data_IF_098174783110
#
_entry.id   IF_098174783110
#
_cell.length_a   1.000
_cell.length_b   1.000
_cell.length_c   1.000
_cell.angle_alpha   90.00
_cell.angle_beta   90.00
_cell.angle_gamma   90.00
#
_symmetry.space_group_name_H-M   'P 1'
#
loop_
_entity.id
_entity.type
_entity.pdbx_description
1 polymer ?
#
# COMPACT_ATOMS: atom_id res chain seq x y z
N UNK A 1 -17.76 0.38 -7.98
CA UNK A 1 -17.51 0.73 -6.84
C UNK A 1 -15.54 1.26 -6.32
N UNK A 2 -15.06 -0.30 -6.26
CA UNK A 2 -13.45 0.14 -5.86
C UNK A 2 -13.05 0.80 -6.56
N UNK A 3 -12.81 0.67 -8.50
CA UNK A 3 -12.11 1.34 -9.12
C UNK A 3 -12.29 3.03 -9.22
N UNK A 4 -13.88 3.16 -8.85
CA UNK A 4 -13.94 4.19 -8.80
C UNK A 4 -13.37 5.06 -7.95
N UNK A 5 -13.38 4.48 -6.43
CA UNK A 5 -12.40 4.78 -5.32
C UNK A 5 -11.35 5.23 -5.77
N UNK A 6 -10.84 4.12 -6.33
CA UNK A 6 -9.23 4.37 -6.93
C UNK A 6 -8.69 6.20 -7.26
N UNK A 7 -9.50 5.78 -8.46
CA UNK A 7 -9.81 6.98 -9.76
C UNK A 7 -10.12 8.27 -8.98
N UNK A 8 -11.08 8.21 -7.89
CA UNK A 8 -11.36 9.35 -6.94
C UNK A 8 -10.10 9.69 -6.82
N UNK A 9 -9.74 8.72 -5.69
CA UNK A 9 -8.59 8.93 -4.94
C UNK A 9 -7.61 9.69 -5.56
N UNK A 10 -6.89 9.32 -6.60
CA UNK A 10 -5.68 9.93 -7.67
C UNK A 10 -6.23 11.84 -8.09
N UNK A 11 -7.56 11.49 -8.19
CA UNK A 11 -7.85 12.66 -8.98
C UNK A 11 -8.46 14.13 -7.57
N UNK A 12 -8.92 13.67 -6.55
CA UNK A 12 -8.89 14.64 -5.53
C UNK A 12 -8.04 15.66 -4.68
N UNK A 13 -8.83 16.93 -5.63
CA UNK A 13 -7.67 17.84 -4.98
C UNK A 13 -8.41 18.82 -3.58
N UNK A 14 -8.96 18.11 -2.66
CA UNK A 14 -9.31 18.38 -1.59
C UNK A 14 -9.94 17.30 -0.75
N UNK A 15 -8.87 17.67 0.82
CA UNK A 15 -8.75 16.34 1.67
C UNK A 15 -9.47 15.62 1.95
N UNK A 16 -11.34 16.11 2.07
CA UNK A 16 -12.06 15.33 2.51
C UNK A 16 -13.17 14.63 1.27
N UNK A 17 -12.38 15.15 -0.13
CA UNK A 17 -13.08 14.26 -0.89
C UNK A 17 -11.89 13.21 -0.92
N UNK A 18 -10.59 12.87 -0.72
CA UNK A 18 -9.87 11.90 -0.70
C UNK A 18 -10.69 10.99 0.58
N UNK A 19 -10.83 11.32 1.55
CA UNK A 19 -11.22 10.52 2.63
C UNK A 19 -12.33 9.83 2.03
N UNK A 20 -13.45 10.75 1.41
CA UNK A 20 -14.54 9.67 0.79
C UNK A 20 -14.45 9.19 -0.43
N UNK A 21 -13.18 9.12 -1.03
CA UNK A 21 -12.20 8.16 -1.75
C UNK A 21 -11.75 6.75 -1.17
N UNK A 22 -11.21 7.22 0.02
CA UNK A 22 -11.08 6.43 0.79
C UNK A 22 -11.69 4.95 2.01
N UNK A 23 -13.07 6.02 1.96
CA UNK A 23 -13.96 5.57 2.56
C UNK A 23 -14.79 4.40 1.43
N UNK A 24 -15.04 4.81 0.19
CA UNK A 24 -15.55 3.79 -1.29
C UNK A 24 -14.80 2.55 -1.18
N UNK A 25 -13.37 3.06 -1.17
CA UNK A 25 -12.41 1.94 -0.91
C UNK A 25 -12.28 1.12 -0.24
N UNK A 26 -12.77 1.49 1.41
CA UNK A 26 -13.30 0.32 2.23
C UNK A 26 -14.51 -0.19 2.34
N UNK A 27 -15.15 0.24 1.89
CA UNK A 27 -16.67 -0.86 1.92
C UNK A 27 -16.35 -1.61 0.71
N UNK A 28 -16.27 -1.00 -0.51
CA UNK A 28 -16.23 -2.17 -1.53
C UNK A 28 -14.78 -3.28 -1.44
N UNK A 29 -13.71 -2.67 -0.73
CA UNK A 29 -12.29 -4.21 -0.47
C UNK A 29 -13.42 -5.11 0.46
N UNK A 30 -14.24 -4.67 1.48
CA UNK A 30 -14.88 -5.68 2.66
C UNK A 30 -15.44 -6.39 1.89
N UNK A 31 -16.15 -6.02 1.33
CA UNK A 31 -17.56 -6.61 0.47
C UNK A 31 -16.48 -8.26 -0.25
N UNK A 32 -15.63 -7.48 -1.11
CA UNK A 32 -14.87 -8.38 -2.08
C UNK A 32 -13.94 -9.21 -1.05
N UNK A 33 -12.89 -8.86 -0.05
CA UNK A 33 -12.25 -10.01 1.06
C UNK A 33 -13.52 -10.95 1.50
N UNK A 34 -14.84 -10.25 2.02
CA UNK A 34 -15.63 -11.36 2.48
C UNK A 34 -16.17 -11.91 1.75
N UNK A 35 -16.23 -12.47 0.54
CA UNK A 35 -17.07 -12.73 -0.81
C UNK A 35 -17.01 -14.60 -0.27
N UNK A 36 -17.79 -15.45 -0.66
CA UNK A 36 -17.80 -16.79 -0.21
C UNK A 36 -18.10 -17.37 1.35
N UNK A 37 -17.60 -16.33 2.33
CA UNK A 37 -18.43 -16.34 3.79
C UNK A 37 -17.26 -17.82 4.49
N UNK A 38 -16.83 -17.68 4.18
CA UNK A 38 -15.49 -18.96 5.07
C UNK A 38 -15.11 -17.83 5.99
N UNK A 39 -15.35 -18.65 7.56
CA UNK A 39 -14.68 -18.42 8.52
C UNK A 39 -13.38 -17.84 8.35
N UNK A 40 -12.21 -17.79 7.89
CA UNK A 40 -11.15 -17.12 8.08
C UNK A 40 -10.92 -16.20 7.22
N UNK A 41 -12.11 -15.51 5.90
CA UNK A 41 -12.49 -14.76 5.59
C UNK A 41 -13.01 -13.52 5.71
N UNK A 42 -14.08 -14.22 7.21
CA UNK A 42 -14.83 -13.02 7.39
C UNK A 42 -13.85 -12.43 9.12
N UNK A 43 -12.97 -13.54 9.38
CA UNK A 43 -12.20 -12.89 10.58
C UNK A 43 -11.15 -11.90 9.65
N UNK A 44 -10.80 -11.93 8.94
CA UNK A 44 -9.14 -11.27 8.28
C UNK A 44 -10.45 -10.49 7.79
N UNK A 45 -11.45 -9.85 7.35
CA UNK A 45 -12.14 -8.95 7.14
C UNK A 45 -12.72 -8.23 7.91
N UNK A 46 -13.04 -8.63 9.42
CA UNK A 46 -13.38 -7.67 10.42
C UNK A 46 -12.00 -6.83 10.92
N UNK A 47 -10.89 -7.77 11.11
CA UNK A 47 -9.84 -7.26 11.32
C UNK A 47 -9.10 -6.36 10.34
N UNK A 48 -9.55 -6.10 9.07
CA UNK A 48 -9.20 -5.52 7.97
C UNK A 48 -10.47 -4.09 8.35
N UNK A 49 -11.47 -4.31 8.51
CA UNK A 49 -12.11 -2.99 8.63
C UNK A 49 -12.25 -2.38 9.91
N UNK A 50 -11.57 -3.13 10.81
CA UNK A 50 -11.51 -2.54 12.18
C UNK A 50 -10.23 -1.63 12.11
N UNK A 51 -8.91 -2.43 12.08
CA UNK A 51 -7.44 -1.63 11.24
C UNK A 51 -8.27 -0.48 10.39
N UNK A 52 -9.32 -0.62 9.59
CA UNK A 52 -9.28 0.60 8.11
C UNK A 52 -9.95 1.88 9.10
N UNK A 53 -11.34 1.88 9.82
CA UNK A 53 -12.19 2.42 10.15
C UNK A 53 -11.09 3.19 11.27
N UNK A 54 -10.11 2.54 12.32
CA UNK A 54 -9.35 3.24 13.28
C UNK A 54 -8.58 4.65 12.37
N UNK A 55 -7.71 4.05 11.09
CA UNK A 55 -7.18 5.33 10.35
C UNK A 55 -8.09 6.24 9.80
N UNK A 56 -9.71 5.78 9.39
CA UNK A 56 -10.51 7.19 9.24
C UNK A 56 -10.69 7.51 9.70
N UNK A 57 -11.31 7.60 11.31
CA UNK A 57 -11.37 7.96 12.42
C UNK A 57 -9.69 9.23 12.44
N UNK A 58 -8.83 8.85 12.43
CA UNK A 58 -7.71 9.60 12.50
C UNK A 58 -7.18 10.39 11.14
N UNK A 59 -7.59 10.26 9.95
CA UNK A 59 -8.03 11.27 9.24
C UNK A 59 -9.20 12.25 9.40
N UNK A 60 -10.10 11.84 9.75
CA UNK A 60 -11.19 12.70 9.95
C UNK A 60 -10.82 13.62 10.73
N UNK A 61 -9.90 13.26 12.38
CA UNK A 61 -9.47 14.20 12.88
C UNK A 61 -8.53 14.91 12.38
N UNK A 62 -7.56 14.35 11.23
CA UNK A 62 -6.61 15.40 10.71
C UNK A 62 -7.06 16.35 9.71
N UNK A 63 -8.64 15.96 9.14
CA UNK A 63 -9.19 16.92 8.62
C UNK A 63 -10.16 17.98 8.71
N UNK A 64 -10.75 17.71 10.28
CA UNK A 64 -10.99 18.82 11.52
C UNK A 64 -9.90 19.67 11.53
N UNK A 65 -8.62 19.11 12.32
CA UNK A 65 -7.30 20.03 12.24
C UNK A 65 -7.01 20.67 11.25
N UNK A 66 -7.09 20.10 10.41
CA UNK A 66 -6.29 21.27 8.99
C UNK A 66 -7.35 22.04 8.55
N UNK A 67 -8.83 21.85 8.63
CA UNK A 67 -10.10 22.91 8.80
C UNK A 67 -9.80 24.28 9.63
N UNK A 68 -9.61 23.50 11.20
CA UNK A 68 -10.03 24.74 12.07
C UNK A 68 -8.45 25.61 11.75
N UNK A 69 -7.48 24.99 11.47
CA UNK A 69 -5.86 25.61 10.83
C UNK A 69 -6.24 26.77 10.07
N UNK A 70 -6.57 26.59 8.69
CA UNK A 70 -6.64 27.11 7.77
C UNK A 70 -7.92 27.65 6.89
N UNK A 71 -9.19 27.32 7.56
CA UNK A 71 -9.84 27.30 7.12
C UNK A 71 -10.44 26.69 5.77
N UNK A 72 -10.03 26.00 5.17
CA UNK A 72 -9.89 25.31 3.84
C UNK A 72 -9.84 23.99 4.11
N UNK A 73 -9.91 22.92 3.15
CA UNK A 73 -9.52 21.52 2.41
C UNK A 73 -9.14 21.48 1.24
N UNK A 74 -9.58 22.32 0.52
CA UNK A 74 -8.58 22.33 -0.41
C UNK A 74 -7.51 22.60 -0.74
N UNK A 75 -6.51 21.24 -1.54
CA UNK A 75 -5.10 20.76 -1.08
C UNK A 75 -4.39 22.24 -1.65
N UNK A 76 -4.54 23.01 -2.59
CA UNK A 76 -3.66 23.89 -3.48
C UNK A 76 -3.78 25.59 -2.09
N UNK A 77 -4.80 25.50 -1.83
CA UNK A 77 -5.30 27.04 -1.13
C UNK A 77 -4.61 26.11 0.69
N UNK A 78 -4.23 25.17 0.92
CA UNK A 78 -3.85 24.64 2.19
C UNK A 78 -2.86 24.53 1.86
N UNK A 79 -1.93 24.54 0.72
CA UNK A 79 -0.83 24.81 0.77
C UNK A 79 -0.03 26.14 1.01
N UNK A 80 -0.29 26.91 0.23
CA UNK A 80 -0.39 28.56 0.75
C UNK A 80 -0.63 28.64 1.86
N UNK A 81 -1.88 28.78 2.85
CA UNK A 81 -1.90 28.73 4.36
C UNK A 81 -0.97 28.12 5.27
N UNK A 82 -0.51 26.63 4.72
CA UNK A 82 -0.07 26.26 5.83
C UNK A 82 1.64 26.79 6.10
N UNK A 83 1.94 27.42 4.80
CA UNK A 83 3.35 28.33 5.32
C UNK A 83 3.23 29.55 5.84
N UNK A 84 2.04 30.54 6.14
CA UNK A 84 1.93 31.03 7.07
C UNK A 84 1.76 30.36 9.18
N UNK A 85 1.77 29.31 9.43
CA UNK A 85 1.49 28.47 10.40
C UNK A 85 2.89 28.24 11.28
N UNK A 86 2.89 28.49 12.49
CA UNK A 86 4.01 27.95 13.37
C UNK A 86 3.76 26.43 12.74
N UNK A 87 5.18 26.04 12.95
CA UNK A 87 6.02 24.89 12.59
C UNK A 87 5.67 23.84 13.60
N UNK A 88 5.48 24.10 14.66
CA UNK A 88 4.56 23.23 15.25
C UNK A 88 3.71 22.49 15.33
N UNK A 89 2.58 23.52 14.39
CA UNK A 89 1.43 23.20 14.03
C UNK A 89 1.31 22.67 12.64
N UNK A 90 2.22 23.06 11.88
CA UNK A 90 1.75 21.92 10.63
C UNK A 90 2.58 20.39 10.80
N UNK A 91 3.39 20.69 11.30
CA UNK A 91 4.69 19.10 11.76
C UNK A 91 3.46 18.27 12.53
N UNK A 92 2.75 18.80 13.71
CA UNK A 92 1.44 17.72 13.82
C UNK A 92 0.41 17.60 13.34
N UNK A 93 0.09 18.50 12.54
CA UNK A 93 -1.07 18.05 11.37
C UNK A 93 -0.30 17.07 10.35
N UNK A 94 1.05 17.45 10.17
CA UNK A 94 1.29 16.41 8.87
C UNK A 94 2.21 15.14 9.98
N UNK A 95 2.07 15.28 11.15
CA UNK A 95 2.30 13.81 11.72
C UNK A 95 1.04 12.60 11.82
N UNK A 96 -0.37 13.55 12.21
CA UNK A 96 -1.69 13.06 12.44
C UNK A 96 -1.85 12.11 10.98
N UNK A 97 -1.83 13.00 9.58
CA UNK A 97 -2.23 12.45 8.13
C UNK A 97 -1.15 11.45 8.23
N UNK A 98 -0.05 11.36 8.42
CA UNK A 98 0.94 10.63 8.03
C UNK A 98 0.69 8.75 8.96
N UNK A 99 0.21 9.51 10.38
CA UNK A 99 -0.45 7.86 10.61
C UNK A 99 -1.46 7.69 10.01
N UNK A 100 -2.73 8.06 9.56
CA UNK A 100 -3.79 7.56 8.92
C UNK A 100 -3.50 6.99 7.51
N UNK A 101 -2.58 7.73 6.63
CA UNK A 101 -2.14 6.86 5.28
C UNK A 101 -1.71 6.28 5.34
N UNK A 102 -0.26 5.92 6.54
CA UNK A 102 0.62 4.81 6.69
C UNK A 102 0.00 3.62 7.17
N UNK A 103 -1.09 3.60 7.92
CA UNK A 103 -1.87 2.37 8.38
C UNK A 103 -2.78 1.97 7.20
N UNK A 104 -2.96 2.79 5.86
CA UNK A 104 -3.62 2.71 4.28
C UNK A 104 -2.71 2.05 3.53
N UNK A 105 -1.42 2.77 3.92
CA UNK A 105 0.05 2.33 3.16
C UNK A 105 0.94 1.06 3.83
N UNK A 106 -0.14 0.57 4.49
CA UNK A 106 0.76 -0.71 5.55
C UNK A 106 2.32 -0.30 5.93
N UNK A 107 2.59 0.66 6.20
CA UNK A 107 4.15 1.05 6.53
C UNK A 107 4.04 0.25 8.11
N UNK A 108 5.44 -0.13 8.50
CA UNK A 108 5.32 -0.65 9.98
C UNK A 108 5.68 0.68 10.47
N UNK A 109 5.48 0.62 12.19
CA UNK A 109 4.53 -0.47 12.56
C UNK A 109 3.03 -0.65 12.40
N UNK A 110 2.41 -0.50 11.58
CA UNK A 110 0.97 0.00 11.21
C UNK A 110 0.39 -1.19 10.12
N UNK A 111 1.74 -1.78 9.79
CA UNK A 111 1.23 -3.09 8.39
C UNK A 111 0.88 -4.50 8.85
N UNK A 112 0.90 -4.97 9.83
CA UNK A 112 0.66 -6.01 10.73
C UNK A 112 -1.12 -6.64 9.66
N UNK A 113 -2.00 -6.04 9.93
CA UNK A 113 -3.04 -6.63 9.08
C UNK A 113 -3.33 -6.54 7.68
N UNK A 114 -2.29 -6.33 6.55
CA UNK A 114 -1.90 -6.40 5.48
C UNK A 114 -1.71 -8.18 5.08
N UNK A 115 -0.78 -9.11 5.94
CA UNK A 115 -0.46 -10.42 5.50
C UNK A 115 -0.94 -11.16 6.16
N UNK A 116 -2.12 -10.61 6.71
CA UNK A 116 -3.46 -11.57 7.58
C UNK A 116 -4.56 -11.22 6.52
N UNK A 117 -4.56 -10.19 5.95
CA UNK A 117 -5.92 -10.04 5.53
C UNK A 117 -5.97 -10.35 3.66
N UNK A 118 -5.08 -9.79 2.81
CA UNK A 118 -4.68 -10.25 2.03
C UNK A 118 -4.82 -11.79 1.52
N UNK A 119 -3.78 -12.79 1.93
CA UNK A 119 -3.61 -14.08 1.85
C UNK A 119 -5.57 -15.02 1.51
N UNK A 120 -6.53 -14.17 2.39
CA UNK A 120 -7.40 -14.90 2.45
C UNK A 120 -8.42 -14.90 1.50
N UNK A 121 -8.13 -13.94 0.58
CA UNK A 121 -9.33 -13.12 -0.41
C UNK A 121 -8.94 -14.12 -1.39
N UNK A 122 -10.19 -14.12 -2.54
CA UNK A 122 -9.69 -14.93 -4.12
C UNK A 122 -8.36 -14.37 -5.07
N UNK A 123 -7.72 -15.33 -5.68
CA UNK A 123 -6.78 -14.75 -5.91
C UNK A 123 -6.89 -13.19 -6.82
N UNK A 124 -8.05 -12.61 -7.69
CA UNK A 124 -8.20 -11.48 -8.36
C UNK A 124 -8.16 -10.80 -7.40
N UNK A 125 -9.14 -10.85 -6.65
CA UNK A 125 -9.41 -9.82 -5.75
C UNK A 125 -8.04 -9.30 -4.65
N UNK A 126 -6.76 -10.49 -4.02
CA UNK A 126 -5.67 -10.15 -3.88
C UNK A 126 -5.34 -8.97 -4.88
N UNK A 127 -5.17 -9.49 -5.94
CA UNK A 127 -4.02 -8.68 -7.26
C UNK A 127 -4.82 -7.67 -7.18
N UNK A 128 -5.93 -7.08 -7.07
CA UNK A 128 -6.33 -6.17 -7.47
C UNK A 128 -5.54 -5.14 -6.22
N UNK A 129 -6.23 -5.67 -4.81
CA UNK A 129 -5.88 -5.02 -3.72
C UNK A 129 -4.48 -4.90 -3.48
N UNK A 130 -3.15 -6.10 -3.88
CA UNK A 130 -1.87 -5.88 -3.66
C UNK A 130 -1.34 -4.43 -5.15
N UNK A 131 -1.77 -4.52 -6.08
CA UNK A 131 -1.88 -3.90 -6.91
C UNK A 131 -2.30 -2.02 -6.76
N UNK A 132 -3.25 -2.20 -6.22
CA UNK A 132 -3.67 -0.43 -6.13
C UNK A 132 -4.10 0.12 -4.53
N UNK A 133 -4.83 -0.90 -3.56
CA UNK A 133 -5.12 -0.26 -2.59
C UNK A 133 -4.05 0.69 -1.08
N UNK A 134 -3.18 -0.46 -1.26
CA UNK A 134 -2.00 0.43 -0.50
C UNK A 134 -1.20 1.81 -1.37
N UNK A 135 -1.04 1.72 -2.57
CA UNK A 135 -0.63 2.46 -3.48
C UNK A 135 -1.63 4.09 -3.57
N UNK A 136 -2.63 3.79 -2.99
CA UNK A 136 -3.43 5.10 -2.67
C UNK A 136 -3.10 5.79 -1.55
N UNK A 137 -2.63 4.98 -0.67
CA UNK A 137 -1.79 5.31 0.97
C UNK A 137 -0.73 6.31 0.82
N UNK A 138 0.15 5.44 -0.46
CA UNK A 138 1.35 5.84 -0.83
C UNK A 138 1.47 7.17 -1.66
N UNK A 139 0.22 7.38 -2.48
CA UNK A 139 -0.03 8.42 -3.32
C UNK A 139 -0.56 9.51 -2.21
N UNK A 140 -1.20 9.30 -0.61
CA UNK A 140 -1.80 10.43 -0.33
C UNK A 140 -0.71 10.73 0.60
N UNK A 141 0.65 10.30 1.01
CA UNK A 141 1.69 10.46 1.56
C UNK A 141 2.62 11.67 0.68
N UNK A 142 2.54 11.03 -0.84
CA UNK A 142 3.64 11.54 -1.98
C UNK A 142 2.85 12.99 -1.95
N UNK A 143 1.66 13.22 -1.79
CA UNK A 143 0.63 14.32 -2.18
C UNK A 143 1.01 15.24 -0.35
N UNK A 144 0.93 14.87 0.48
CA UNK A 144 1.07 15.51 1.49
C UNK A 144 2.53 16.06 1.73
N UNK A 145 3.63 15.17 0.97
CA UNK A 145 4.79 15.59 1.55
C UNK A 145 5.10 16.64 0.35
N UNK A 146 4.54 16.92 -0.90
CA UNK A 146 5.13 17.44 -1.75
C UNK A 146 4.29 18.90 -1.93
N UNK A 147 3.00 18.71 -1.69
CA UNK A 147 2.21 19.99 -1.72
C UNK A 147 2.08 20.73 -0.37
N UNK A 148 1.49 19.82 0.62
CA UNK A 148 1.07 20.43 1.80
C UNK A 148 2.38 20.75 2.83
N UNK A 149 3.37 20.08 3.01
CA UNK A 149 4.58 19.84 4.10
C UNK A 149 5.75 19.66 2.91
N UNK A 150 6.16 20.91 1.80
CA UNK A 150 7.14 20.64 1.57
C UNK A 150 8.72 20.74 2.24
N UNK A 151 8.84 21.22 3.48
CA UNK A 151 9.63 21.51 4.77
C UNK A 151 10.64 20.31 4.95
N UNK A 152 10.24 19.10 4.68
CA UNK A 152 10.73 17.90 5.24
C UNK A 152 11.01 17.87 7.15
N UNK A 153 10.14 18.17 7.54
CA UNK A 153 9.55 18.28 8.74
C UNK A 153 9.77 17.01 9.26
N UNK A 154 9.16 15.75 9.08
CA UNK A 154 9.27 14.60 8.90
C UNK A 154 10.06 13.61 8.04
N UNK A 155 11.18 13.93 7.22
CA UNK A 155 12.06 13.21 6.34
C UNK A 155 12.66 11.95 7.18
N UNK A 156 13.23 12.48 8.86
CA UNK A 156 13.61 11.47 9.27
C UNK A 156 12.59 10.42 10.10
N UNK A 157 11.47 10.41 10.02
CA UNK A 157 10.45 9.52 10.37
C UNK A 157 10.12 8.77 9.90
N UNK A 158 10.06 9.20 8.31
CA UNK A 158 9.65 8.57 7.19
C UNK A 158 10.93 7.43 6.87
N UNK A 159 11.71 8.19 6.70
CA UNK A 159 13.24 7.62 6.42
C UNK A 159 13.18 5.92 7.25
N UNK A 160 12.91 6.35 8.83
CA UNK A 160 13.24 4.84 9.69
C UNK A 160 12.04 4.29 9.53
N UNK A 161 10.98 4.90 9.48
CA UNK A 161 9.80 4.01 8.99
C UNK A 161 10.07 3.14 7.31
N UNK A 162 10.52 3.74 6.45
CA UNK A 162 10.71 3.08 5.02
C UNK A 162 11.43 2.04 5.54
N UNK A 163 13.21 2.22 6.44
CA UNK A 163 14.11 1.30 6.58
C UNK A 163 13.31 0.06 7.17
N UNK A 164 13.02 0.21 7.97
CA UNK A 164 12.25 -0.51 9.04
C UNK A 164 11.05 -1.25 8.40
N UNK A 165 10.03 -0.77 7.61
CA UNK A 165 9.28 -1.42 6.45
C UNK A 165 9.94 -2.39 5.61
N UNK A 166 10.91 -2.13 5.03
CA UNK A 166 11.59 -2.92 4.21
C UNK A 166 12.31 -4.16 5.21
N UNK A 167 13.08 -3.76 6.06
CA UNK A 167 13.47 -4.61 7.14
C UNK A 167 12.29 -6.07 7.33
N UNK A 168 11.79 -5.82 8.18
CA UNK A 168 10.22 -6.48 8.91
C UNK A 168 9.99 -6.70 7.60
N UNK A 169 9.53 -6.59 6.69
CA UNK A 169 8.83 -6.83 5.45
C UNK A 169 9.76 -8.33 5.14
N UNK A 170 11.13 -7.81 4.44
CA UNK A 170 11.87 -9.01 3.78
C UNK A 170 11.73 -10.36 5.21
N UNK A 171 12.22 -9.93 6.27
CA UNK A 171 12.37 -10.86 6.88
C UNK A 171 11.15 -11.62 7.39
N UNK A 172 9.89 -10.79 7.29
CA UNK A 172 8.90 -11.62 7.46
C UNK A 172 8.46 -12.70 6.11
N UNK A 173 8.66 -12.13 4.97
CA UNK A 173 8.72 -12.93 3.86
C UNK A 173 9.25 -14.40 3.62
N UNK A 174 10.55 -14.50 4.13
CA UNK A 174 11.50 -15.31 4.32
C UNK A 174 11.12 -16.68 5.52
N UNK A 175 10.28 -16.01 6.76
CA UNK A 175 9.76 -16.77 7.68
C UNK A 175 8.37 -17.22 6.90
N UNK A 176 8.02 -17.56 5.50
CA UNK A 176 6.33 -17.38 5.04
C UNK A 176 6.50 -19.50 4.92
N UNK A 177 5.83 -20.15 4.74
CA UNK A 177 6.07 -21.02 4.02
C UNK A 177 4.11 -21.78 3.10
N UNK A 178 3.68 -20.13 3.36
CA UNK A 178 2.43 -20.16 1.80
C UNK A 178 2.84 -18.93 1.39
N UNK A 179 2.12 -19.29 -0.31
CA UNK A 179 3.12 -18.52 -0.87
C UNK A 179 2.08 -17.13 -1.33
N UNK A 180 1.31 -17.14 -0.91
CA UNK A 180 0.32 -15.68 -0.64
C UNK A 180 0.67 -14.83 0.35
N UNK A 181 1.10 -15.54 1.63
CA UNK A 181 1.40 -15.26 2.51
C UNK A 181 3.29 -14.52 2.31
N UNK A 182 3.73 -15.08 1.73
CA UNK A 182 5.05 -14.13 1.62
C UNK A 182 5.03 -14.08 0.66
N UNK A 183 4.19 -13.62 -0.26
CA UNK A 183 3.99 -12.43 -0.94
C UNK A 183 3.37 -11.29 -1.03
N UNK A 184 2.74 -11.26 0.66
CA UNK A 184 2.10 -10.12 1.15
C UNK A 184 3.30 -9.24 1.98
N UNK A 185 4.38 -10.55 2.36
CA UNK A 185 5.13 -9.74 3.33
C UNK A 185 5.97 -8.73 2.18
N UNK A 186 6.51 -9.66 1.02
CA UNK A 186 7.43 -8.56 -0.13
C UNK A 186 6.55 -7.61 -0.52
N UNK A 187 4.84 -7.31 -0.38
CA UNK A 187 4.58 -6.06 -0.70
C UNK A 187 4.84 -4.93 0.46
N UNK A 188 5.03 -5.21 1.61
CA UNK A 188 5.28 -4.99 2.72
C UNK A 188 6.77 -4.05 2.28
N UNK A 189 7.27 -4.82 2.09
CA UNK A 189 8.89 -4.59 2.12
C UNK A 189 9.35 -3.42 0.86
N UNK A 190 8.50 -3.90 -0.02
CA UNK A 190 8.25 -2.56 -1.33
C UNK A 190 7.45 -1.67 -0.93
N UNK A 191 6.52 -1.46 -0.07
CA UNK A 191 6.10 -0.53 0.42
C UNK A 191 7.29 0.64 1.11
N UNK A 192 7.91 -0.35 1.64
CA UNK A 192 9.58 0.77 3.06
C UNK A 192 9.99 1.05 1.72
N UNK A 193 10.87 0.69 0.68
CA UNK A 193 11.18 1.31 -1.02
C UNK A 193 10.44 2.83 -0.93
N UNK A 194 9.24 2.85 -1.12
CA UNK A 194 8.48 3.82 -1.55
C UNK A 194 8.81 4.88 -0.83
N UNK A 195 8.24 4.42 0.79
CA UNK A 195 8.55 5.47 1.62
C UNK A 195 9.84 6.21 1.88
N UNK A 196 10.79 5.36 1.72
CA UNK A 196 12.17 5.68 1.71
C UNK A 196 12.43 6.53 0.94
N UNK A 197 11.89 6.36 -0.57
CA UNK A 197 11.88 7.18 -1.81
C UNK A 197 11.69 8.68 -1.79
N UNK A 198 10.63 8.59 -0.75
CA UNK A 198 9.52 9.56 -0.21
C UNK A 198 10.73 10.62 0.57
N UNK A 199 11.04 10.05 1.31
CA UNK A 199 11.90 10.39 2.30
C UNK A 199 13.06 11.33 2.25
N UNK A 200 13.81 10.92 0.94
CA UNK A 200 15.10 11.62 0.29
C UNK A 200 14.60 12.50 0.01
N UNK A 201 13.48 13.24 -0.19
CA UNK A 201 13.23 15.18 -0.14
C UNK A 201 13.90 15.68 -1.76
N UNK A 202 13.94 14.50 -2.67
CA UNK A 202 14.74 14.92 -3.67
C UNK A 202 13.85 14.92 -4.75
N UNK A 203 14.14 15.64 -6.35
CA UNK A 203 13.27 15.05 -7.50
C UNK A 203 13.66 13.91 -7.74
N UNK A 204 14.63 13.19 -7.69
CA UNK A 204 15.16 12.19 -8.38
C UNK A 204 14.56 10.97 -7.09
N UNK A 205 14.28 11.38 -6.00
CA UNK A 205 13.97 10.44 -4.91
C UNK A 205 12.55 9.99 -5.47
N UNK A 206 12.41 11.54 -5.39
CA UNK A 206 10.23 11.01 -6.00
C UNK A 206 9.92 10.94 -7.20
N UNK A 207 11.34 11.50 -8.21
CA UNK A 207 10.50 10.33 -9.61
C UNK A 207 10.82 9.08 -9.98
N UNK A 208 12.08 8.72 -8.57
CA UNK A 208 12.19 7.09 -8.66
C UNK A 208 11.12 6.35 -7.96
N UNK A 209 10.29 6.78 -7.25
CA UNK A 209 9.39 6.28 -6.21
C UNK A 209 7.90 6.39 -7.06
N UNK A 210 7.99 7.67 -8.04
CA UNK A 210 6.16 7.24 -8.72
C UNK A 210 6.71 6.04 -9.64
N UNK A 211 7.79 6.50 -10.47
CA UNK A 211 7.65 5.04 -11.64
C UNK A 211 8.31 3.55 -10.85
N UNK A 212 8.59 3.60 -9.75
CA UNK A 212 9.08 2.16 -8.78
C UNK A 212 7.54 1.78 -8.39
N UNK A 213 6.21 3.01 -7.66
CA UNK A 213 4.93 2.83 -7.67
C UNK A 213 4.80 2.11 -9.05
N UNK A 214 4.12 2.66 -9.93
CA UNK A 214 3.96 1.88 -11.20
C UNK A 214 4.16 0.58 -11.51
N UNK A 215 5.14 0.29 -11.41
CA UNK A 215 6.57 -0.75 -11.52
C UNK A 215 5.42 -2.12 -10.81
N UNK A 216 5.55 -1.82 -9.30
CA UNK A 216 5.42 -2.40 -8.48
C UNK A 216 3.76 -2.79 -9.08
N UNK A 217 2.96 -1.89 -8.99
CA UNK A 217 1.48 -2.22 -9.03
C UNK A 217 1.40 -2.96 -10.51
N UNK A 218 2.11 -3.37 -11.30
CA UNK A 218 2.36 -4.06 -12.44
C UNK A 218 2.79 -5.44 -12.20
N UNK A 219 3.85 -5.59 -11.70
CA UNK A 219 4.37 -6.93 -10.93
C UNK A 219 3.36 -7.80 -9.94
N UNK A 220 3.45 -7.18 -8.96
CA UNK A 220 2.78 -7.43 -7.81
C UNK A 220 1.39 -7.96 -8.40
N UNK A 221 0.46 -7.18 -9.24
CA UNK A 221 -0.95 -7.66 -9.37
C UNK A 221 -0.33 -9.42 -10.68
N UNK A 222 0.38 -8.91 -11.14
CA UNK A 222 0.58 -10.36 -11.95
C UNK A 222 1.21 -11.77 -10.91
N UNK A 223 1.93 -11.53 -10.31
CA UNK A 223 2.61 -12.02 -9.11
C UNK A 223 1.07 -12.62 -8.56
N UNK A 224 0.03 -12.21 -7.96
CA UNK A 224 -1.08 -12.44 -7.28
C UNK A 224 -1.83 -13.33 -7.93
N UNK A 225 -2.04 -12.82 -9.37
CA UNK A 225 -2.95 -13.57 -10.29
C UNK A 225 -2.09 -15.18 -10.79
N UNK A 226 -1.21 -14.77 -10.92
CA UNK A 226 -0.02 -16.71 -11.37
C UNK A 226 -0.48 -16.97 -10.08
N UNK A 227 0.17 -16.50 -8.81
CA UNK A 227 0.03 -17.67 -7.92
C UNK A 227 -1.25 -18.22 -7.69
N UNK A 228 -2.93 -17.11 -8.37
CA UNK A 228 -3.85 -17.79 -8.24
C UNK A 228 -4.11 -19.14 -8.88
N UNK A 229 -3.30 -18.95 -10.16
CA UNK A 229 -3.09 -20.10 -11.25
C UNK A 229 -2.75 -21.38 -10.89
N UNK A 230 -1.37 -21.15 -10.06
CA UNK A 230 -0.43 -22.20 -9.57
C UNK A 230 -1.65 -23.05 -7.91
N UNK A 231 -1.77 -21.74 -7.34
CA UNK A 231 -3.14 -22.98 -6.27
C UNK A 231 -4.28 -23.74 -6.96
N UNK A 232 -4.82 -23.52 -7.95
CA UNK A 232 -5.80 -23.71 -8.65
C UNK A 232 -5.36 -25.26 -9.17
N UNK A 233 -3.85 -24.99 -9.73
CA UNK A 233 -3.40 -26.46 -10.53
C UNK A 233 -2.86 -26.92 -9.68
N UNK A 234 -2.19 -26.94 -8.16
CA UNK A 234 -1.78 -27.46 -7.46
C UNK A 234 -2.46 -27.88 -6.36
N UNK A 235 -3.49 -27.30 -6.33
CA UNK A 235 -4.62 -27.73 -5.40
C UNK A 235 -3.93 -27.25 -4.14
N UNK A 236 -2.77 -26.72 -3.71
CA UNK A 236 -2.33 -26.05 -2.50
C UNK A 236 -1.08 -24.47 -2.78
N UNK A 237 -1.36 -23.70 -1.73
CA UNK A 237 -0.58 -22.42 -1.19
C UNK A 237 0.76 -22.53 -0.87
N UNK A 238 0.83 -24.21 -0.02
CA UNK A 238 1.82 -24.35 0.81
C UNK A 238 2.98 -24.67 -0.03
N UNK A 239 4.33 -24.35 -0.08
CA UNK A 239 5.49 -24.01 -1.10
C UNK A 239 5.75 -25.39 -0.04
N UNK A 240 5.74 -26.28 0.53
CA UNK A 240 5.98 -27.63 1.20
C UNK A 240 5.14 -28.60 0.30
N UNK A 241 4.21 -28.05 -0.80
CA UNK A 241 3.47 -29.31 -1.08
C UNK A 241 3.71 -28.77 -3.19
N UNK A 242 3.98 -27.58 -2.87
CA UNK A 242 4.25 -26.82 -4.51
C UNK A 242 5.55 -27.78 -4.98
N UNK A 243 5.76 -28.36 -5.45
CA UNK A 243 6.77 -29.51 -5.58
C UNK A 243 6.71 -29.59 -7.81
N UNK A 244 7.49 -29.72 -8.50
CA UNK A 244 6.96 -30.32 -9.89
C UNK A 244 6.78 -29.40 -11.04
N UNK A 245 6.23 -28.30 -10.28
CA UNK A 245 5.27 -27.49 -11.07
C UNK A 245 5.93 -26.52 -12.44
N UNK A 246 7.06 -26.50 -12.36
CA UNK A 246 8.17 -26.73 -13.71
C UNK A 246 8.07 -27.85 -14.61
N UNK A 247 8.18 -28.86 -14.56
CA UNK A 247 8.12 -29.81 -15.52
C UNK A 247 6.47 -30.16 -16.24
N UNK A 248 5.31 -30.21 -15.19
CA UNK A 248 3.75 -29.75 -15.34
C UNK A 248 3.34 -28.67 -16.16
N UNK A 249 4.01 -27.75 -15.83
CA UNK A 249 3.25 -26.53 -16.95
C UNK A 249 4.45 -25.51 -17.01
N UNK A 250 5.89 -25.57 -17.60
CA UNK A 250 6.69 -24.63 -18.11
C UNK A 250 5.74 -23.49 -18.03
N UNK A 251 4.87 -22.96 -18.85
CA UNK A 251 4.19 -21.80 -19.15
C UNK A 251 4.03 -20.97 -17.80
N UNK A 252 3.41 -21.68 -16.78
CA UNK A 252 3.37 -21.24 -15.94
C UNK A 252 4.51 -20.86 -14.84
N UNK A 253 5.45 -21.55 -14.58
CA UNK A 253 6.61 -20.92 -14.16
C UNK A 253 7.43 -20.05 -15.22
N UNK A 254 7.25 -19.68 -16.12
CA UNK A 254 7.88 -18.63 -16.71
C UNK A 254 7.00 -17.74 -16.14
N UNK A 255 6.07 -17.84 -16.41
CA UNK A 255 4.94 -16.67 -15.85
C UNK A 255 5.22 -16.40 -14.32
N UNK A 256 5.34 -17.32 -13.66
CA UNK A 256 6.11 -16.67 -11.97
C UNK A 256 7.06 -16.28 -12.48
N UNK A 257 7.76 -16.54 -13.08
CA UNK A 257 9.59 -16.97 -12.78
C UNK A 257 10.17 -14.80 -13.45
N UNK A 258 9.38 -14.60 -14.51
CA UNK A 258 9.45 -13.43 -15.30
C UNK A 258 9.22 -12.39 -14.16
N UNK A 259 8.28 -12.33 -13.49
CA UNK A 259 7.42 -10.90 -12.80
C UNK A 259 8.50 -11.19 -11.45
N UNK A 260 8.80 -12.23 -10.72
CA UNK A 260 9.92 -12.62 -9.62
C UNK A 260 10.86 -11.97 -9.94
N UNK A 261 11.88 -12.17 -11.17
CA UNK A 261 12.72 -11.70 -11.28
C UNK A 261 12.71 -10.06 -11.36
N UNK A 262 11.61 -9.29 -11.98
CA UNK A 262 11.41 -8.20 -12.05
C UNK A 262 11.41 -7.47 -10.73
N UNK A 263 10.59 -8.09 -9.72
CA UNK A 263 10.21 -7.65 -8.27
C UNK A 263 11.60 -7.63 -8.02
N UNK A 264 12.74 -9.10 -7.94
CA UNK A 264 13.95 -9.00 -7.38
C UNK A 264 15.42 -7.79 -8.21
N UNK A 265 14.55 -6.79 -8.70
CA UNK A 265 15.30 -5.61 -9.49
C UNK A 265 16.49 -6.35 -10.00
N UNK A 266 16.69 -7.29 -10.92
CA UNK A 266 17.62 -7.92 -11.76
C UNK A 266 17.69 -7.38 -13.49
N UNK A 267 18.63 -6.95 -14.06
CA UNK A 267 18.56 -6.60 -15.06
C UNK A 267 18.48 -8.10 -16.18
N UNK A 268 17.30 -7.53 -17.19
CA UNK A 268 17.27 -6.53 -17.45
C UNK A 268 16.08 -5.15 -17.44
N UNK A 269 15.36 -6.36 -16.37
CA UNK A 269 14.00 -5.76 -16.20
C UNK A 269 14.04 -4.49 -15.16
N UNK A 270 12.78 -3.52 -15.67
CA UNK A 270 12.41 -2.47 -14.91
C UNK A 270 12.39 -2.13 -13.77
N UNK A 271 12.38 -3.76 -12.63
CA UNK A 271 12.25 -3.44 -10.99
C UNK A 271 14.00 -3.18 -10.84
N UNK A 272 14.85 -3.22 -12.22
CA UNK A 272 16.48 -2.70 -11.56
C UNK A 272 16.85 -1.21 -12.03
N UNK A 273 15.80 -0.41 -12.76
CA UNK A 273 15.76 0.93 -12.76
C UNK A 273 15.61 1.70 -11.76
#
# INVERSE_FOLDING_TARGET
>A
ILAAGVCNAFLAGDLFNLFVSFEMLLAASFVLLTVGGSADRIRAGVSYVMVSMVSSVIFLLGIAYAYFATGTLNLADMAIKLQDLPSGTTTTLFAVLLVAFGIKAAVFPLSTWLPDSYPTAPAPVTAVFAGLLTKVGVYAIIRAHTLMFPGGALDDVLMIAGLLTMIVGILGAIAQTDIKRLLSFTLVSHIGYMIFGIALSTPLGLSSTIYYVVHHILVQTTLFLVVGLIERQAGAASLRRLGGLAAASPVLAILFFLPALNLGGIPPFSGFV
#
